data_IF_152786877105
#
_entry.id   IF_152786877105
#
_cell.length_a   1.000
_cell.length_b   1.000
_cell.length_c   1.000
_cell.angle_alpha   90.00
_cell.angle_beta   90.00
_cell.angle_gamma   90.00
#
_symmetry.space_group_name_H-M   'P 1'
#
loop_
_entity.id
_entity.type
_entity.pdbx_description
1 polymer ?
#
# COMPACT_ATOMS: atom_id res chain seq x y z
N UNK A 1 14.50 -16.37 0.45
CA UNK A 1 14.64 -14.91 1.41
C UNK A 1 13.16 -14.26 1.56
N UNK A 2 12.09 -14.31 2.85
CA UNK A 2 11.37 -13.20 3.00
C UNK A 2 12.17 -11.45 2.66
N UNK A 3 11.84 -10.77 1.65
CA UNK A 3 12.17 -9.83 1.49
C UNK A 3 12.23 -8.53 2.77
N UNK A 4 13.19 -8.41 3.00
CA UNK A 4 13.65 -6.99 3.91
C UNK A 4 12.67 -6.56 3.42
N UNK A 5 11.38 -5.88 4.79
CA UNK A 5 10.61 -4.60 4.23
C UNK A 5 11.71 -3.37 4.90
N UNK A 6 11.42 -2.52 4.47
CA UNK A 6 11.42 -1.01 5.34
C UNK A 6 10.50 -0.09 5.42
N UNK A 7 10.82 0.27 6.94
CA UNK A 7 9.76 1.10 7.49
C UNK A 7 9.96 2.53 6.47
N UNK A 8 8.73 3.58 6.06
CA UNK A 8 8.56 4.48 5.58
C UNK A 8 8.58 5.39 6.83
N UNK A 9 9.34 6.48 6.39
CA UNK A 9 8.89 7.85 7.14
C UNK A 9 7.48 8.63 6.57
N UNK A 10 6.91 9.50 7.00
CA UNK A 10 5.75 10.42 6.51
C UNK A 10 6.36 11.08 5.44
N UNK A 11 7.80 11.69 5.43
CA UNK A 11 7.92 12.34 4.29
C UNK A 11 7.99 11.47 3.11
N UNK A 12 8.54 9.93 3.52
CA UNK A 12 8.43 9.11 2.04
C UNK A 12 7.04 8.80 1.28
N UNK A 13 6.23 8.69 2.61
CA UNK A 13 4.97 8.27 2.43
C UNK A 13 4.19 9.25 1.44
N UNK A 14 4.62 10.67 2.01
CA UNK A 14 4.13 12.02 1.33
C UNK A 14 4.56 12.12 -0.38
N UNK A 15 5.73 11.91 -0.26
CA UNK A 15 6.34 11.73 -1.76
C UNK A 15 6.13 10.67 -2.51
N UNK A 16 5.56 9.38 -1.76
CA UNK A 16 5.25 8.39 -2.36
C UNK A 16 4.07 8.08 -2.96
N UNK A 17 3.04 9.07 -2.15
CA UNK A 17 1.42 8.73 -2.22
C UNK A 17 1.09 9.75 -2.40
N UNK A 18 1.64 11.09 -2.28
CA UNK A 18 0.69 12.28 -1.83
C UNK A 18 0.01 12.44 -0.52
N UNK A 19 0.07 11.94 0.40
CA UNK A 19 -0.52 12.13 1.59
C UNK A 19 0.16 12.64 2.56
N UNK A 20 -1.03 13.62 3.18
CA UNK A 20 0.18 14.84 3.58
C UNK A 20 -0.42 14.35 5.60
N UNK A 21 0.38 14.37 6.05
CA UNK A 21 0.25 14.14 7.76
C UNK A 21 -0.66 15.07 8.33
N UNK A 22 -1.36 16.07 7.95
CA UNK A 22 -2.37 16.33 8.43
C UNK A 22 -3.98 15.64 8.45
N UNK A 23 -3.61 14.93 6.68
CA UNK A 23 -4.75 14.04 6.48
C UNK A 23 -5.11 12.64 7.54
N UNK A 24 -3.84 12.55 8.47
CA UNK A 24 -3.97 11.10 8.96
C UNK A 24 -3.94 11.31 10.65
N UNK A 25 -3.74 10.64 11.17
CA UNK A 25 -3.73 10.23 12.88
C UNK A 25 -2.81 9.47 12.92
N UNK A 26 -2.37 7.88 12.41
CA UNK A 26 -1.27 7.03 12.13
C UNK A 26 -1.10 6.65 10.95
N UNK A 27 -0.44 5.43 10.84
CA UNK A 27 0.18 4.89 9.76
C UNK A 27 1.01 4.08 9.91
N UNK A 28 0.64 2.78 9.32
CA UNK A 28 2.06 2.14 8.89
C UNK A 28 1.99 1.79 7.82
N UNK A 29 3.32 1.93 6.75
CA UNK A 29 4.28 1.59 5.66
C UNK A 29 5.15 1.37 5.26
N UNK A 30 5.56 0.09 4.53
CA UNK A 30 6.04 -0.90 4.54
C UNK A 30 6.75 -0.96 3.08
N UNK A 31 7.54 -0.66 2.36
CA UNK A 31 8.17 -1.27 1.04
C UNK A 31 9.06 -2.60 1.16
N UNK A 32 9.25 -3.33 -0.14
CA UNK A 32 10.58 -3.87 -0.07
C UNK A 32 11.59 -3.10 -0.25
N UNK A 33 13.29 -3.91 0.59
CA UNK A 33 14.46 -3.33 0.44
C UNK A 33 15.02 -3.63 -0.99
N UNK A 34 14.58 -4.75 -1.73
CA UNK A 34 14.84 -5.29 -3.12
C UNK A 34 14.22 -4.58 -3.85
N UNK A 35 14.14 -3.50 -4.93
CA UNK A 35 13.49 -3.06 -6.08
C UNK A 35 13.16 -3.81 -7.12
N UNK A 36 13.28 -5.43 -6.67
CA UNK A 36 12.71 -6.49 -7.32
C UNK A 36 11.75 -7.28 -6.84
N UNK A 37 11.70 -6.94 -5.48
CA UNK A 37 9.98 -7.78 -5.20
C UNK A 37 8.75 -6.50 -5.15
N UNK A 38 7.82 -6.83 -5.42
CA UNK A 38 6.87 -5.74 -5.52
C UNK A 38 5.86 -5.84 -3.91
N UNK A 39 6.57 -6.58 -2.80
CA UNK A 39 5.98 -6.10 -1.47
C UNK A 39 5.75 -4.93 -1.07
N UNK A 40 4.39 -4.52 -0.90
CA UNK A 40 4.19 -3.07 -0.06
C UNK A 40 2.92 -3.29 0.67
N UNK A 41 2.73 -2.43 1.75
CA UNK A 41 2.24 -2.64 3.11
C UNK A 41 1.41 -1.36 3.28
N UNK A 42 0.62 -0.70 3.12
CA UNK A 42 0.66 0.42 3.57
C UNK A 42 -0.93 0.77 4.61
N UNK A 43 -1.43 1.25 5.49
CA UNK A 43 -2.20 1.26 6.25
C UNK A 43 -2.22 2.47 6.60
N UNK A 44 -3.25 3.29 6.92
CA UNK A 44 -3.40 4.53 7.38
C UNK A 44 -4.95 5.13 7.60
N UNK A 45 -5.18 5.27 9.12
CA UNK A 45 -6.07 5.76 9.76
C UNK A 45 -5.92 7.10 9.47
N UNK A 46 -7.33 7.76 8.77
CA UNK A 46 -7.37 8.29 8.22
C UNK A 46 -8.15 9.77 9.20
N UNK A 47 -8.10 11.05 9.69
CA UNK A 47 -9.01 12.10 10.83
C UNK A 47 -10.29 11.70 10.31
N UNK A 48 -11.33 11.88 9.27
CA UNK A 48 -12.17 11.75 9.03
C UNK A 48 -12.69 10.32 7.51
N UNK A 49 -13.98 10.55 7.76
CA UNK A 49 -14.59 9.96 6.15
C UNK A 49 -14.26 10.60 5.39
N UNK A 50 -13.88 11.88 5.10
CA UNK A 50 -13.92 12.20 3.88
C UNK A 50 -12.05 12.04 3.45
N UNK A 51 -11.27 12.14 4.15
CA UNK A 51 -9.81 11.78 3.97
C UNK A 51 -9.36 10.69 3.67
N UNK A 52 -10.29 9.51 4.49
CA UNK A 52 -10.42 8.44 4.62
C UNK A 52 -10.62 7.79 2.67
N UNK A 53 -11.68 8.47 2.30
CA UNK A 53 -12.10 8.60 0.99
C UNK A 53 -10.69 9.39 -0.44
N UNK A 54 -10.28 10.17 0.18
CA UNK A 54 -8.71 10.67 -0.65
C UNK A 54 -8.13 9.89 -0.80
N UNK A 55 -7.62 8.70 0.49
CA UNK A 55 -6.64 8.25 0.92
C UNK A 55 -6.83 7.10 -0.18
N UNK A 56 -8.14 6.53 0.04
CA UNK A 56 -8.43 5.27 -0.76
C UNK A 56 -8.24 5.67 -2.51
N UNK A 57 -8.71 6.67 -3.27
CA UNK A 57 -8.13 7.43 -3.98
C UNK A 57 -6.62 7.03 -4.82
N UNK A 58 -5.98 7.78 -3.38
CA UNK A 58 -4.72 8.19 -3.84
C UNK A 58 -3.67 6.55 -3.74
N UNK A 59 -4.07 5.66 -3.23
CA UNK A 59 -3.46 4.28 -2.92
C UNK A 59 -4.12 3.69 -4.11
N UNK A 60 -5.03 3.62 -4.89
CA UNK A 60 -5.47 3.03 -6.00
C UNK A 60 -4.65 3.79 -7.24
N UNK A 61 -4.85 4.50 -7.44
CA UNK A 61 -3.58 5.18 -8.05
C UNK A 61 -1.83 4.90 -8.17
N UNK A 62 -1.76 4.50 -7.08
CA UNK A 62 -0.21 3.92 -6.52
C UNK A 62 -0.15 2.72 -6.85
N UNK A 63 -1.53 1.77 -6.51
CA UNK A 63 -1.77 0.10 -7.42
C UNK A 63 -1.03 0.28 -9.15
N UNK A 64 -2.30 1.00 -9.35
CA UNK A 64 -1.89 1.64 -11.17
C UNK A 64 -0.71 1.79 -11.43
N UNK A 65 0.13 2.90 -11.11
CA UNK A 65 1.56 2.97 -10.81
C UNK A 65 2.07 2.00 -11.17
N UNK A 66 2.29 1.56 -10.31
CA UNK A 66 3.23 0.56 -9.84
C UNK A 66 2.90 -0.75 -11.12
N UNK A 67 1.37 -1.04 -11.52
CA UNK A 67 1.07 -1.91 -13.05
C UNK A 67 1.59 -1.48 -13.87
N UNK A 68 1.55 -0.03 -14.40
CA UNK A 68 2.27 0.75 -15.51
C UNK A 68 4.37 0.29 -15.55
N UNK A 69 4.69 0.51 -14.21
CA UNK A 69 5.78 0.20 -14.13
C UNK A 69 5.91 -1.33 -14.93
N UNK A 70 5.13 -2.25 -13.90
CA UNK A 70 5.66 -3.87 -14.07
C UNK A 70 5.23 -4.29 -15.67
N UNK A 71 4.66 -3.25 -16.25
CA UNK A 71 4.22 -3.62 -17.95
C UNK A 71 5.95 -3.57 -18.57
N UNK A 72 6.25 -2.03 -18.34
CA UNK A 72 7.40 -2.02 -18.90
C UNK A 72 8.57 -2.60 -18.36
N UNK A 73 8.97 -2.87 -17.29
CA UNK A 73 10.67 -3.47 -16.95
C UNK A 73 10.40 -4.89 -15.36
N UNK A 74 9.23 -4.78 -15.46
CA UNK A 74 8.93 -6.17 -13.92
C UNK A 74 7.89 -6.91 -14.00
N UNK A 75 7.57 -7.64 -15.14
CA UNK A 75 6.56 -8.55 -15.67
C UNK A 75 5.85 -9.67 -14.61
N UNK A 76 7.24 -10.21 -14.21
CA UNK A 76 7.36 -11.19 -12.80
C UNK A 76 6.09 -10.92 -12.03
N UNK A 77 6.52 -9.42 -11.50
CA UNK A 77 5.40 -8.82 -10.35
C UNK A 77 4.17 -8.67 -10.93
N UNK A 78 3.85 -8.79 -12.03
CA UNK A 78 2.70 -8.05 -12.57
C UNK A 78 1.29 -8.99 -12.00
N UNK A 79 1.56 -10.44 -11.78
CA UNK A 79 0.53 -11.14 -10.66
C UNK A 79 0.27 -10.50 -9.58
N UNK A 80 1.61 -10.53 -8.91
CA UNK A 80 1.19 -9.96 -7.37
C UNK A 80 0.41 -8.57 -7.02
N UNK A 81 0.61 -7.52 -8.65
CA UNK A 81 0.41 -6.33 -8.09
C UNK A 81 -1.27 -6.48 -9.20
N UNK A 82 -1.70 -7.30 -9.73
CA UNK A 82 -2.70 -7.54 -10.10
C UNK A 82 -3.68 -8.17 -8.62
N UNK A 83 -2.96 -8.55 -7.92
CA UNK A 83 -3.92 -9.17 -6.90
C UNK A 83 -4.01 -8.28 -6.08
N UNK A 84 -3.21 -7.06 -5.64
CA UNK A 84 -3.52 -5.56 -4.68
C UNK A 84 -4.97 -5.77 -3.81
N UNK A 85 -4.77 -5.43 -2.88
CA UNK A 85 -5.97 -4.84 -2.13
C UNK A 85 -5.72 -3.37 -2.12
N UNK A 86 -6.97 -2.83 -2.09
CA UNK A 86 -7.55 -1.86 -1.59
C UNK A 86 -8.30 -1.47 -1.01
N UNK A 87 -8.53 -1.34 0.39
CA UNK A 87 -9.94 -1.37 1.10
C UNK A 87 -9.99 -0.21 2.21
N UNK A 88 -11.19 0.08 2.45
CA UNK A 88 -11.38 0.59 3.73
C UNK A 88 -12.66 0.71 4.35
N UNK A 89 -12.40 0.86 5.53
CA UNK A 89 -13.10 0.26 6.93
C UNK A 89 -13.27 1.42 7.79
N UNK A 90 -14.26 1.91 7.78
CA UNK A 90 -14.63 3.51 8.42
C UNK A 90 -13.41 4.50 7.50
N UNK A 91 -12.82 4.59 8.34
CA UNK A 91 -11.62 6.01 8.54
C UNK A 91 -10.59 5.16 8.89
N UNK A 92 -10.31 3.62 8.06
CA UNK A 92 -8.90 2.99 7.58
C UNK A 92 -8.84 2.70 6.40
N UNK A 93 -7.91 2.68 6.03
CA UNK A 93 -7.82 2.31 4.63
C UNK A 93 -6.37 1.87 4.44
N UNK A 94 -6.84 0.59 3.84
CA UNK A 94 -5.11 -0.18 3.59
C UNK A 94 -5.03 -1.18 2.08
N UNK A 95 -3.79 -0.69 1.65
CA UNK A 95 -3.44 -1.15 0.86
C UNK A 95 -2.27 -2.45 0.66
N UNK A 96 -2.47 -3.75 0.44
CA UNK A 96 -1.65 -4.34 0.44
C UNK A 96 -1.03 -5.37 -0.94
N UNK A 97 0.49 -5.41 -0.90
CA UNK A 97 1.09 -5.49 -2.36
C UNK A 97 1.69 -7.29 -1.96
N UNK A 98 1.30 -8.36 -2.13
CA UNK A 98 2.38 -9.11 -1.15
C UNK A 98 2.35 -10.46 -2.08
N UNK A 99 3.14 -11.07 -2.35
CA UNK A 99 3.65 -12.26 -2.67
C UNK A 99 2.32 -13.57 -1.85
N UNK A 100 2.43 -13.25 -0.28
CA UNK A 100 0.89 -13.74 0.48
C UNK A 100 0.24 -13.28 0.85
N UNK A 101 -0.33 -12.79 -0.42
CA UNK A 101 -2.13 -12.14 -0.03
C UNK A 101 -3.18 -12.77 0.83
N UNK A 102 -3.36 -14.24 0.90
CA UNK A 102 -4.11 -14.93 1.52
C UNK A 102 -3.90 -14.56 2.93
N UNK A 103 -2.30 -14.71 2.85
CA UNK A 103 -1.95 -14.70 4.35
C UNK A 103 -2.20 -13.33 5.26
N UNK A 104 -1.88 -11.95 3.99
CA UNK A 104 -2.43 -10.72 4.03
C UNK A 104 -3.79 -10.75 5.13
N UNK A 105 -4.15 -11.27 3.92
CA UNK A 105 -6.07 -11.14 4.25
C UNK A 105 -6.36 -11.54 5.47
N UNK A 106 -5.85 -12.72 5.68
CA UNK A 106 -6.50 -13.62 6.83
C UNK A 106 -5.88 -13.06 8.25
N UNK A 107 -4.81 -12.02 8.14
CA UNK A 107 -4.44 -11.13 9.35
C UNK A 107 -5.51 -9.95 9.40
N UNK A 108 -6.21 -9.15 8.28
CA UNK A 108 -6.45 -8.33 8.80
C UNK A 108 -7.93 -8.76 8.64
N UNK A 109 -8.79 -9.71 8.08
CA UNK A 109 -9.95 -10.08 8.94
C UNK A 109 -10.31 -10.29 10.15
N UNK A 110 -9.09 -10.26 10.96
CA UNK A 110 -8.89 -10.41 12.16
C UNK A 110 -9.72 -9.30 13.29
N UNK A 111 -9.18 -8.28 12.65
CA UNK A 111 -9.57 -6.98 13.13
C UNK A 111 -10.63 -5.71 12.67
#
# INVERSE_FOLDING_TARGET
>A
MLSEMIELTSEELQNLVGIDSEDYVEFAAYQASWGTSADEIIIIQAVDSSKAYDIEAKLKERVEHKRKSGESYLTENLPIIDAAIVRRDGNTVSMLITENIDAANSVYEKF
#
